data_IF_540330444803
#
_entry.id   IF_540330444803
#
_cell.length_a   1.000
_cell.length_b   1.000
_cell.length_c   1.000
_cell.angle_alpha   90.00
_cell.angle_beta   90.00
_cell.angle_gamma   90.00
#
_symmetry.space_group_name_H-M   'P 1'
#
loop_
_entity.id
_entity.type
_entity.pdbx_description
1 polymer ?
#
# COMPACT_ATOMS: atom_id res chain seq x y z
N UNK A 1 -7.51 -8.27 33.92
CA UNK A 1 -6.61 -9.78 33.00
C UNK A 1 -6.70 -9.09 31.46
N UNK A 2 -5.31 -8.54 31.42
CA UNK A 2 -4.91 -8.19 29.61
C UNK A 2 -5.18 -9.38 28.68
N UNK A 3 -5.84 -9.62 27.85
CA UNK A 3 -6.20 -10.15 26.42
C UNK A 3 -4.58 -9.26 25.71
N UNK A 4 -3.68 -10.03 25.59
CA UNK A 4 -2.71 -9.63 24.49
C UNK A 4 -3.35 -10.40 23.13
N UNK A 5 -3.78 -9.15 22.45
CA UNK A 5 -3.69 -9.13 20.91
C UNK A 5 -2.75 -9.85 20.64
N UNK A 6 -3.50 -10.93 19.88
CA UNK A 6 -2.39 -11.96 19.30
C UNK A 6 -1.80 -10.62 18.20
N UNK A 7 0.11 -11.02 17.90
CA UNK A 7 0.29 -10.64 17.28
C UNK A 7 0.05 -11.60 16.11
N UNK A 8 -0.41 -11.24 15.11
CA UNK A 8 -0.64 -11.69 13.62
C UNK A 8 0.99 -12.44 12.70
N UNK A 9 0.83 -13.64 12.77
CA UNK A 9 2.10 -13.98 12.21
C UNK A 9 2.96 -13.24 11.62
N UNK A 10 4.34 -13.59 12.25
CA UNK A 10 5.02 -12.00 11.28
C UNK A 10 5.03 -12.48 9.96
N UNK A 11 5.16 -11.33 9.34
CA UNK A 11 5.04 -11.65 7.65
C UNK A 11 6.35 -11.79 7.24
N UNK A 12 6.85 -13.22 6.87
CA UNK A 12 8.01 -13.03 5.82
C UNK A 12 8.36 -12.35 4.65
N UNK A 13 8.65 -11.53 4.97
CA UNK A 13 9.40 -10.10 4.27
C UNK A 13 10.38 -11.09 2.99
N UNK A 14 10.97 -11.78 3.74
CA UNK A 14 12.04 -12.50 2.60
C UNK A 14 11.24 -13.23 1.80
N UNK A 15 9.85 -13.86 1.52
CA UNK A 15 9.11 -14.04 0.69
C UNK A 15 9.38 -13.37 -0.74
N UNK A 16 8.74 -12.36 0.25
CA UNK A 16 8.29 -11.03 -0.66
C UNK A 16 9.47 -10.61 -1.48
N UNK A 17 10.60 -10.92 -0.97
CA UNK A 17 12.03 -10.22 -1.93
C UNK A 17 12.53 -11.38 -2.77
N UNK A 18 12.33 -12.44 -2.41
CA UNK A 18 13.01 -13.61 -3.47
C UNK A 18 11.36 -13.21 -4.45
N UNK A 19 9.95 -13.20 -4.52
CA UNK A 19 9.87 -13.29 -5.58
C UNK A 19 9.53 -11.86 -6.16
N UNK A 20 10.61 -10.70 -6.27
CA UNK A 20 10.73 -9.93 -6.94
C UNK A 20 9.37 -8.82 -6.54
N UNK A 21 8.86 -8.66 -5.65
CA UNK A 21 8.51 -7.56 -4.73
C UNK A 21 9.53 -6.32 -4.24
N UNK A 22 9.15 -5.36 -4.62
CA UNK A 22 9.68 -4.15 -3.82
C UNK A 22 9.41 -3.70 -2.18
N UNK A 23 9.93 -3.85 -1.62
CA UNK A 23 9.87 -4.06 -0.13
C UNK A 23 10.59 -2.78 0.55
N UNK A 24 9.94 -1.63 1.25
CA UNK A 24 10.05 -0.28 1.16
C UNK A 24 9.31 -0.03 2.59
N UNK A 25 10.17 0.97 3.74
CA UNK A 25 10.07 1.51 4.85
C UNK A 25 9.01 2.53 4.12
N UNK A 26 7.82 2.66 4.73
CA UNK A 26 6.78 4.05 4.97
C UNK A 26 5.82 4.03 6.09
N UNK A 27 4.70 4.48 5.41
CA UNK A 27 3.53 4.96 6.11
C UNK A 27 2.07 4.48 6.01
N UNK A 28 1.22 4.48 6.37
CA UNK A 28 -0.22 4.53 6.70
C UNK A 28 -0.90 4.97 7.35
N UNK A 29 -1.52 6.72 7.09
CA UNK A 29 -0.97 7.65 7.87
C UNK A 29 0.13 8.00 8.38
N UNK A 30 -0.18 7.84 9.83
CA UNK A 30 0.97 7.98 10.87
C UNK A 30 1.30 7.18 11.26
N UNK A 31 1.05 5.81 10.91
CA UNK A 31 1.55 4.00 11.32
C UNK A 31 2.65 4.10 10.68
N UNK A 32 3.81 3.73 11.29
CA UNK A 32 4.80 3.22 10.23
C UNK A 32 5.09 1.95 9.51
N UNK A 33 5.01 1.77 8.70
CA UNK A 33 4.37 -0.23 7.88
C UNK A 33 5.62 0.25 7.21
N UNK A 34 5.44 -1.29 6.68
CA UNK A 34 6.34 -1.98 5.60
C UNK A 34 5.37 -1.60 4.31
N UNK A 35 5.38 -1.38 3.14
CA UNK A 35 5.13 -1.57 1.81
C UNK A 35 5.56 -2.14 0.94
N UNK A 36 4.78 -3.12 0.68
CA UNK A 36 5.19 -3.98 -0.37
C UNK A 36 4.51 -3.51 -1.99
N UNK A 37 4.98 -4.07 -2.99
CA UNK A 37 4.70 -3.37 -4.11
C UNK A 37 4.69 -4.66 -5.26
N UNK A 38 3.98 -5.54 -5.34
CA UNK A 38 3.92 -6.89 -6.32
C UNK A 38 4.83 -6.10 -7.49
N UNK A 39 5.62 -7.00 -8.32
CA UNK A 39 5.98 -6.99 -9.79
C UNK A 39 4.77 -6.60 -10.92
N UNK A 40 3.64 -6.85 -10.91
CA UNK A 40 2.76 -6.54 -11.40
C UNK A 40 2.65 -4.90 -11.12
N UNK A 41 2.00 -4.55 -9.44
CA UNK A 41 2.45 -3.34 -9.63
C UNK A 41 3.26 -2.58 -10.02
N UNK A 42 4.55 -2.81 -9.76
CA UNK A 42 5.65 -1.64 -10.20
C UNK A 42 5.74 -1.81 -11.93
N UNK A 43 5.15 -3.06 -12.56
CA UNK A 43 5.24 -2.71 -14.25
C UNK A 43 3.92 -1.92 -14.31
N UNK A 44 2.50 -1.94 -13.65
CA UNK A 44 1.59 -0.30 -13.78
C UNK A 44 2.49 0.73 -13.63
N UNK A 45 2.81 1.09 -12.50
CA UNK A 45 3.70 2.20 -12.04
C UNK A 45 4.23 2.66 -13.11
N UNK A 46 5.40 1.94 -13.81
CA UNK A 46 6.29 2.27 -14.83
C UNK A 46 5.16 2.87 -16.06
N UNK A 47 4.29 1.57 -16.89
CA UNK A 47 3.20 2.07 -17.75
C UNK A 47 3.05 3.36 -17.74
N UNK A 48 2.52 4.15 -16.21
CA UNK A 48 1.62 5.27 -16.05
C UNK A 48 2.34 6.00 -15.42
N UNK A 49 3.60 6.02 -15.67
CA UNK A 49 4.37 7.02 -15.16
C UNK A 49 4.38 7.27 -13.50
N UNK A 50 3.89 6.42 -12.95
CA UNK A 50 4.02 6.98 -11.34
C UNK A 50 5.00 6.22 -10.60
N UNK A 51 5.32 7.05 -9.78
CA UNK A 51 6.89 7.02 -8.98
C UNK A 51 6.42 6.51 -7.50
N UNK A 52 7.33 5.57 -6.88
CA UNK A 52 7.12 4.85 -5.49
C UNK A 52 6.73 6.00 -4.38
N UNK A 53 7.47 7.26 -4.67
CA UNK A 53 7.54 8.15 -3.57
C UNK A 53 5.99 8.91 -3.87
N UNK A 54 5.01 9.24 -4.73
CA UNK A 54 3.65 9.23 -4.72
C UNK A 54 3.22 8.21 -4.57
N UNK A 55 3.57 6.94 -4.53
CA UNK A 55 2.80 5.93 -4.06
C UNK A 55 2.58 6.07 -2.67
N UNK A 56 3.76 6.52 -1.83
CA UNK A 56 3.95 6.02 -0.15
C UNK A 56 3.86 7.98 0.36
N UNK A 57 3.68 8.85 -0.83
CA UNK A 57 2.78 10.52 -0.05
C UNK A 57 1.39 9.66 0.14
N UNK A 58 0.72 9.33 -0.93
CA UNK A 58 -1.12 8.83 -0.53
C UNK A 58 -1.08 7.89 0.28
N UNK A 59 -0.22 6.98 0.58
CA UNK A 59 -0.99 5.79 1.60
C UNK A 59 -0.33 6.56 3.00
N UNK A 60 0.37 7.88 3.01
CA UNK A 60 0.79 8.56 4.28
C UNK A 60 -0.47 9.60 4.79
N UNK A 61 -1.84 9.40 3.92
CA UNK A 61 -2.53 10.38 4.34
C UNK A 61 -3.81 9.91 5.50
N UNK A 62 -4.34 10.57 6.09
CA UNK A 62 -5.16 10.12 7.37
C UNK A 62 -6.24 8.89 6.97
N UNK A 63 -5.90 7.93 7.92
CA UNK A 63 -6.75 6.66 7.78
C UNK A 63 -7.97 6.77 7.89
N UNK A 64 -8.54 8.16 7.93
CA UNK A 64 -9.79 8.32 7.64
C UNK A 64 -10.37 8.60 6.19
N UNK A 65 -9.42 8.90 5.09
CA UNK A 65 -9.40 9.18 4.01
C UNK A 65 -9.97 7.69 3.15
N UNK A 66 -9.51 6.82 4.10
CA UNK A 66 -8.82 5.54 2.81
C UNK A 66 -9.91 5.12 3.14
N UNK A 67 -11.19 4.74 2.20
CA UNK A 67 -11.89 3.43 1.89
C UNK A 67 -12.08 2.46 1.79
N UNK A 68 -13.26 1.73 1.85
CA UNK A 68 -12.95 -0.01 2.12
C UNK A 68 -12.83 -0.15 -0.05
N UNK A 69 -12.14 -0.82 -0.18
CA UNK A 69 -12.32 -1.32 -1.67
C UNK A 69 -13.40 -2.18 -1.67
N UNK A 70 -13.89 -2.07 -3.17
CA UNK A 70 -15.04 -2.92 -4.02
C UNK A 70 -14.94 -4.48 -3.40
N UNK A 71 -13.63 -5.26 -2.94
CA UNK A 71 -13.44 -6.53 -2.50
C UNK A 71 -13.05 -6.83 -1.35
N UNK A 72 -13.49 -7.92 -0.32
CA UNK A 72 -13.25 -8.04 1.09
C UNK A 72 -12.12 -8.01 0.95
N UNK A 73 -11.22 -7.33 2.49
CA UNK A 73 -10.30 -6.86 2.89
C UNK A 73 -9.12 -6.21 1.79
N UNK A 74 -9.92 -5.33 0.93
CA UNK A 74 -9.14 -4.44 0.18
C UNK A 74 -9.74 -2.75 0.73
N UNK A 75 -8.43 -1.86 0.56
CA UNK A 75 -8.59 -0.65 0.94
C UNK A 75 -8.24 0.53 -0.43
N UNK A 76 -8.76 1.47 -0.51
CA UNK A 76 -8.28 2.36 -1.70
C UNK A 76 -8.24 3.39 -1.22
N UNK A 77 -6.98 4.26 -1.34
CA UNK A 77 -7.04 5.72 -0.76
C UNK A 77 -6.55 6.20 -2.67
N UNK A 78 -7.30 7.53 -2.67
CA UNK A 78 -7.03 8.36 -3.57
C UNK A 78 -6.35 9.90 -3.37
N UNK A 79 -5.37 10.40 -3.97
CA UNK A 79 -4.78 11.51 -3.61
C UNK A 79 -3.90 12.52 -4.44
N UNK A 80 -3.78 13.78 -4.60
CA UNK A 80 -3.05 14.64 -5.22
C UNK A 80 -2.05 14.77 -5.08
N UNK A 81 -0.95 14.40 -6.61
CA UNK A 81 0.45 14.70 -6.13
C UNK A 81 0.98 15.79 -7.35
N UNK A 82 2.33 16.02 -7.05
CA UNK A 82 2.53 16.70 -8.30
C UNK A 82 2.24 16.57 -9.46
N UNK A 83 2.05 15.37 -9.85
CA UNK A 83 1.85 15.12 -11.61
C UNK A 83 0.80 14.42 -11.55
N UNK A 84 -0.49 14.47 -11.03
CA UNK A 84 -1.86 14.38 -11.13
C UNK A 84 -2.30 13.63 -9.94
N UNK A 85 -3.76 13.35 -9.58
CA UNK A 85 -4.66 12.38 -9.12
C UNK A 85 -4.27 11.04 -9.36
N UNK A 86 -3.89 10.07 -8.36
CA UNK A 86 -4.01 8.57 -8.44
C UNK A 86 -4.35 8.19 -6.99
N UNK A 87 -4.73 6.81 -7.47
CA UNK A 87 -5.27 5.72 -6.39
C UNK A 87 -4.42 5.07 -6.18
N UNK A 88 -4.81 4.23 -4.79
CA UNK A 88 -3.98 3.17 -4.48
C UNK A 88 -5.11 2.54 -3.86
N UNK A 89 -4.68 1.57 -4.51
CA UNK A 89 -5.41 -0.15 -3.49
C UNK A 89 -4.65 -1.16 -3.00
N UNK A 90 -4.76 -1.36 -2.00
CA UNK A 90 -4.19 -1.88 -1.01
C UNK A 90 -4.80 -3.18 -0.20
N UNK A 91 -3.86 -4.29 0.42
CA UNK A 91 -4.42 -5.27 1.11
C UNK A 91 -3.46 -5.03 2.35
N UNK A 92 -4.39 -5.45 3.60
CA UNK A 92 -3.49 -5.57 5.02
C UNK A 92 -3.00 -7.49 5.26
N UNK A 93 -2.13 -7.90 5.38
CA UNK A 93 -1.87 -9.25 5.73
C UNK A 93 -1.44 -9.41 6.93
N UNK A 94 -1.04 -8.27 7.51
CA UNK A 94 -0.61 -8.32 8.86
C UNK A 94 -0.74 -6.42 9.62
N UNK A 95 -1.12 -6.41 10.62
CA UNK A 95 -0.54 -4.73 11.28
C UNK A 95 0.42 -3.89 10.12
N UNK A 96 1.53 -4.34 10.14
CA UNK A 96 2.61 -3.49 10.16
C UNK A 96 2.67 -4.02 8.35
N UNK A 97 2.28 -4.66 7.57
CA UNK A 97 2.58 -4.62 6.43
C UNK A 97 1.40 -4.12 5.15
N UNK A 98 1.60 -3.41 4.53
CA UNK A 98 1.07 -3.10 3.10
C UNK A 98 0.91 -3.72 2.22
N UNK A 99 0.26 -4.71 1.42
CA UNK A 99 0.36 -5.10 0.16
C UNK A 99 -0.01 -4.21 -0.92
N UNK A 100 0.42 -3.16 -1.63
CA UNK A 100 0.04 -2.67 -2.51
C UNK A 100 -0.46 -3.44 -3.93
N UNK A 101 -1.60 -3.23 -4.33
CA UNK A 101 -2.28 -4.55 -5.34
C UNK A 101 -2.26 -4.07 -6.65
N UNK A 102 -2.57 -2.73 -6.70
CA UNK A 102 -2.54 -1.85 -8.24
C UNK A 102 -2.22 -0.56 -7.82
N UNK A 103 -1.63 0.63 -8.57
CA UNK A 103 -2.41 1.99 -8.68
C UNK A 103 -2.71 2.65 -10.35
N UNK A 104 -3.88 3.04 -10.46
CA UNK A 104 -4.18 3.56 -11.03
C UNK A 104 -3.99 5.72 -11.20
N UNK A 105 -3.90 6.31 -12.08
CA UNK A 105 -3.96 7.69 -12.27
C UNK A 105 -5.42 7.49 -12.57
N UNK A 106 -6.29 8.79 -11.68
CA UNK A 106 -7.65 8.84 -11.64
C UNK A 106 -7.78 10.29 -13.28
N UNK A 107 -7.67 9.23 -14.11
CA UNK A 107 -8.27 10.25 -15.48
C UNK A 107 -9.34 11.46 -15.14
N UNK A 108 -9.52 12.39 -15.55
CA UNK A 108 -10.84 13.13 -15.60
C UNK A 108 -11.66 12.68 -16.42
#
# INVERSE_FOLDING_TARGET
MTGQGDAGEPVDLDRYRKTGHLVLEGKLGDEPVIVVMTPYTQGRMTLRDVEVTEVLEVLAKPRSTHGTGRTSGRYEVAGATDRGRIRVVYERPARDVVLVITVYPESE
#
